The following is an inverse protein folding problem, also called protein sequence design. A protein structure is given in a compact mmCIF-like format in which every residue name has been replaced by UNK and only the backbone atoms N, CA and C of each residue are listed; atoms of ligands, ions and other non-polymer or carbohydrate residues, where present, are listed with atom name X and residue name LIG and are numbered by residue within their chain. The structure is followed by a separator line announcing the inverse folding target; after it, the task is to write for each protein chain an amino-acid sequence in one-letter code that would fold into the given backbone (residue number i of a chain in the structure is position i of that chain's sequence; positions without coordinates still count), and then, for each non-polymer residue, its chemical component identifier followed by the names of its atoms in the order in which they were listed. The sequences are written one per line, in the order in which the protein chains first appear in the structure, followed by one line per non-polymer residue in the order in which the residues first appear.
data_IF_418491348782
#
_entry.id   IF_418491348782
#
_cell.length_a   1.000
_cell.length_b   1.000
_cell.length_c   1.000
_cell.angle_alpha   90.00
_cell.angle_beta   90.00
_cell.angle_gamma   90.00
#
_symmetry.space_group_name_H-M   'P 1'
#
loop_
_entity.id
_entity.type
_entity.pdbx_description
1 polymer ?
#
# COMPACT_ATOMS: atom_id res chain seq x y z
N UNK A 1 -20.79 29.11 -7.15
CA UNK A 1 -21.46 27.80 -7.93
C UNK A 1 -21.49 28.51 -9.36
N UNK A 2 -21.47 28.54 -10.20
CA UNK A 2 -21.36 28.79 -11.78
C UNK A 2 -22.97 29.54 -11.69
N UNK A 3 -23.05 31.28 -11.74
CA UNK A 3 -24.45 31.13 -12.12
C UNK A 3 -24.74 30.85 -14.07
N UNK A 4 -26.09 30.04 -13.82
CA UNK A 4 -26.56 30.02 -15.15
C UNK A 4 -26.25 28.61 -15.91
N UNK A 5 -25.62 27.38 -14.99
CA UNK A 5 -25.01 26.34 -16.01
C UNK A 5 -25.91 25.12 -14.66
N UNK A 6 -26.87 24.47 -15.23
CA UNK A 6 -27.97 23.16 -14.70
C UNK A 6 -26.90 22.73 -14.02
N UNK A 7 -27.15 22.13 -12.65
CA UNK A 7 -26.34 21.05 -12.16
C UNK A 7 -25.76 20.07 -12.33
N UNK A 8 -26.28 19.34 -13.77
CA UNK A 8 -25.88 18.40 -14.35
C UNK A 8 -24.80 18.44 -15.28
N UNK A 9 -24.66 19.58 -15.80
CA UNK A 9 -23.70 20.14 -16.66
C UNK A 9 -22.06 20.49 -15.96
N UNK A 10 -22.66 20.98 -14.66
CA UNK A 10 -21.34 21.14 -13.33
C UNK A 10 -21.25 19.83 -12.94
N UNK A 11 -21.85 18.64 -12.66
CA UNK A 11 -21.23 17.58 -12.56
C UNK A 11 -20.77 16.92 -13.24
N UNK A 12 -21.02 17.19 -14.50
CA UNK A 12 -20.41 16.43 -15.77
C UNK A 12 -19.05 17.17 -15.81
N UNK A 13 -19.09 18.30 -16.00
CA UNK A 13 -17.28 19.02 -15.93
C UNK A 13 -16.63 18.86 -14.96
N UNK A 14 -17.68 18.65 -13.48
CA UNK A 14 -16.36 17.58 -12.44
C UNK A 14 -15.74 16.83 -12.38
N UNK A 15 -16.99 15.87 -12.93
CA UNK A 15 -16.56 14.23 -13.06
C UNK A 15 -15.76 14.31 -14.17
N UNK A 16 -15.80 15.04 -15.22
CA UNK A 16 -14.73 15.00 -16.27
C UNK A 16 -13.21 15.65 -16.10
N UNK A 17 -13.15 16.33 -15.16
CA UNK A 17 -11.85 17.08 -14.74
C UNK A 17 -11.52 15.59 -14.04
N UNK A 18 -12.22 15.17 -12.26
CA UNK A 18 -11.70 14.18 -12.13
C UNK A 18 -10.98 13.00 -12.98
N UNK A 19 -11.39 12.77 -13.37
CA UNK A 19 -11.18 11.58 -14.54
C UNK A 19 -10.10 12.13 -15.37
N UNK A 20 -10.07 13.47 -15.95
CA UNK A 20 -8.97 14.20 -16.26
C UNK A 20 -7.84 14.03 -15.50
N UNK A 21 -7.98 14.69 -14.59
CA UNK A 21 -6.60 14.49 -13.36
C UNK A 21 -6.32 13.12 -13.17
N UNK A 22 -6.92 12.07 -13.36
CA UNK A 22 -6.34 10.27 -12.93
C UNK A 22 -5.57 9.90 -14.29
N UNK A 23 -6.59 10.41 -15.23
CA UNK A 23 -5.57 10.23 -16.50
C UNK A 23 -4.51 10.91 -17.07
N UNK A 24 -4.26 12.02 -16.63
CA UNK A 24 -3.07 13.02 -16.17
C UNK A 24 -2.10 12.31 -15.58
N UNK A 25 -2.06 11.97 -14.43
CA UNK A 25 -1.63 11.57 -13.38
C UNK A 25 -0.64 9.51 -13.68
N UNK A 26 -1.89 9.42 -14.18
CA UNK A 26 -1.49 7.95 -15.01
C UNK A 26 -0.59 7.73 -16.00
N UNK A 27 -0.43 8.63 -16.64
CA UNK A 27 0.16 9.29 -17.86
C UNK A 27 1.72 9.67 -17.29
N UNK A 28 1.90 10.48 -16.00
CA UNK A 28 2.83 10.72 -15.68
C UNK A 28 4.01 9.52 -15.97
N UNK A 29 3.19 8.38 -15.91
CA UNK A 29 4.11 6.77 -15.55
C UNK A 29 4.74 6.37 -16.61
N UNK A 30 4.23 6.41 -17.89
CA UNK A 30 4.74 6.21 -19.14
C UNK A 30 6.02 7.20 -19.41
N UNK A 31 6.16 8.54 -19.10
CA UNK A 31 7.34 8.81 -19.09
C UNK A 31 8.26 8.76 -18.05
N UNK A 32 7.98 7.88 -17.18
CA UNK A 32 8.87 7.27 -16.26
C UNK A 32 9.82 5.63 -16.79
N UNK A 33 10.74 5.57 -16.80
CA UNK A 33 10.90 4.35 -17.77
C UNK A 33 11.88 3.84 -16.61
N UNK A 34 10.67 2.44 -16.09
CA UNK A 34 10.71 1.65 -15.44
C UNK A 34 11.76 1.08 -14.07
N UNK A 35 12.90 1.98 -14.42
CA UNK A 35 14.28 1.52 -13.50
C UNK A 35 14.32 2.11 -12.47
N UNK A 36 13.32 3.21 -11.75
CA UNK A 36 14.02 3.59 -10.28
C UNK A 36 12.59 3.36 -9.29
N UNK A 37 13.09 2.60 -8.56
CA UNK A 37 12.07 2.11 -7.39
C UNK A 37 11.78 3.17 -6.63
N UNK A 38 12.84 3.99 -6.30
CA UNK A 38 12.45 5.24 -5.16
C UNK A 38 11.38 5.75 -6.22
N UNK A 39 11.36 6.42 -7.06
CA UNK A 39 10.25 7.03 -7.81
C UNK A 39 9.03 6.64 -7.42
N UNK A 40 9.34 5.35 -7.65
CA UNK A 40 7.57 4.92 -7.33
C UNK A 40 7.49 4.99 -5.63
N UNK A 41 8.34 4.62 -4.78
CA UNK A 41 8.10 4.66 -3.40
C UNK A 41 7.59 5.95 -2.94
N UNK A 42 8.29 7.17 -3.51
CA UNK A 42 7.95 8.64 -3.42
C UNK A 42 6.76 8.99 -4.35
N UNK A 43 6.06 8.56 -5.27
CA UNK A 43 4.55 8.94 -5.68
C UNK A 43 3.91 8.59 -4.70
N UNK A 44 3.88 6.80 -4.01
CA UNK A 44 2.93 6.64 -3.11
C UNK A 44 3.19 7.40 -1.60
N UNK A 45 4.10 7.41 -1.35
CA UNK A 45 4.38 8.25 -0.36
C UNK A 45 3.67 10.07 -0.30
N UNK A 46 3.64 10.39 -1.63
CA UNK A 46 3.09 11.56 -1.82
C UNK A 46 1.53 11.42 -2.04
N UNK A 47 1.31 10.42 -2.54
CA UNK A 47 -0.01 10.02 -3.01
C UNK A 47 -0.84 10.03 -1.16
N UNK A 48 0.10 9.37 -0.65
CA UNK A 48 -0.24 9.17 1.00
C UNK A 48 -0.73 10.83 1.63
N UNK A 49 0.36 11.33 1.65
CA UNK A 49 0.51 12.65 2.25
C UNK A 49 -0.60 13.43 1.45
N UNK A 50 -0.94 13.56 0.13
CA UNK A 50 -1.91 14.64 0.03
C UNK A 50 -3.56 14.48 0.11
N UNK A 51 -3.48 12.93 0.57
CA UNK A 51 -4.80 12.38 1.37
C UNK A 51 -4.80 12.89 2.60
N UNK A 52 -3.67 12.40 3.46
CA UNK A 52 -4.18 12.76 5.27
C UNK A 52 -4.26 14.77 5.50
N UNK A 53 -3.70 15.23 4.11
CA UNK A 53 -3.51 16.72 4.27
C UNK A 53 -4.73 17.53 3.98
N UNK A 54 -5.65 16.31 2.85
CA UNK A 54 -6.98 17.18 2.39
C UNK A 54 -7.92 16.92 3.36
N UNK A 55 -7.80 15.75 4.32
CA UNK A 55 -8.65 15.15 5.07
C UNK A 55 -8.35 16.24 6.64
N UNK A 56 -7.17 16.66 6.83
CA UNK A 56 -7.14 17.58 7.71
C UNK A 56 -7.88 19.11 7.81
N UNK A 57 -7.35 19.62 6.60
CA UNK A 57 -8.30 21.23 6.11
C UNK A 57 -9.64 21.05 6.13
N UNK A 58 -10.02 19.53 4.89
CA UNK A 58 -11.34 19.71 4.65
C UNK A 58 -12.41 19.11 5.42
N UNK A 59 -12.02 18.06 6.78
CA UNK A 59 -12.93 17.77 7.51
C UNK A 59 -12.70 17.93 8.78
N UNK A 60 -11.57 17.79 9.32
CA UNK A 60 -10.79 18.11 10.76
C UNK A 60 -11.02 19.38 11.56
N UNK A 61 -10.50 20.74 10.62
CA UNK A 61 -10.73 22.11 11.13
C UNK A 61 -12.16 22.46 11.39
N UNK A 62 -12.90 22.20 10.46
CA UNK A 62 -14.47 22.67 10.30
C UNK A 62 -14.96 21.34 11.31
N UNK A 63 -14.72 20.22 11.76
CA UNK A 63 -15.35 19.24 12.65
C UNK A 63 -14.81 19.98 14.02
N UNK A 64 -14.22 20.50 14.44
CA UNK A 64 -13.16 21.05 15.65
C UNK A 64 -14.62 22.29 15.85
N UNK A 65 -14.17 23.62 14.84
CA UNK A 65 -15.63 24.50 15.02
C UNK A 65 -16.59 23.96 15.68
N UNK A 66 -17.38 22.95 14.83
CA UNK A 66 -18.55 22.95 15.12
C UNK A 66 -18.74 22.31 16.70
N UNK A 67 -17.80 21.58 16.91
CA UNK A 67 -17.91 20.45 19.04
C UNK A 67 -17.53 22.10 19.65
N UNK A 68 -16.54 23.39 19.27
CA UNK A 68 -16.42 24.00 20.18
C UNK A 68 -17.86 24.66 20.23
N UNK A 69 -18.55 24.78 19.25
CA UNK A 69 -19.93 25.38 19.43
C UNK A 69 -21.48 24.52 19.99
N UNK A 70 -20.38 23.56 20.42
CA UNK A 70 -21.74 22.51 21.25
C UNK A 70 -21.58 22.51 22.39
N UNK A 71 -21.75 23.15 23.40
CA UNK A 71 -22.15 23.60 24.44
C UNK A 71 -21.70 22.54 25.83
N UNK A 72 -21.51 20.79 25.45
CA UNK A 72 -21.46 19.82 26.06
C UNK A 72 -19.54 19.69 26.05
N UNK A 73 -18.96 20.08 25.17
CA UNK A 73 -17.63 19.48 24.72
C UNK A 73 -16.29 20.86 24.85
N UNK A 74 -16.53 22.04 25.42
CA UNK A 74 -15.48 22.84 25.00
C UNK A 74 -13.97 22.49 25.06
N UNK A 75 -13.39 21.82 26.03
CA UNK A 75 -11.94 21.52 25.97
C UNK A 75 -11.70 20.12 25.69
N UNK A 76 -13.05 19.52 25.47
CA UNK A 76 -12.43 17.84 25.00
C UNK A 76 -12.63 17.51 23.14
N UNK A 77 -13.44 19.05 22.94
CA UNK A 77 -13.62 18.78 20.95
C UNK A 77 -12.80 18.18 20.43
N UNK A 78 -11.25 17.71 20.40
CA UNK A 78 -10.35 16.85 19.69
C UNK A 78 -10.82 15.50 20.15
N UNK A 79 -11.06 14.58 21.28
CA UNK A 79 -11.47 13.28 21.78
C UNK A 79 -12.54 12.99 21.10
N UNK A 80 -13.90 13.50 20.11
CA UNK A 80 -14.58 12.93 19.35
C UNK A 80 -14.08 12.45 17.96
N UNK A 81 -13.41 13.71 17.41
CA UNK A 81 -12.58 13.72 16.46
C UNK A 81 -11.46 12.20 16.06
N UNK A 82 -10.51 12.40 17.47
CA UNK A 82 -9.69 11.25 17.30
C UNK A 82 -10.34 10.22 17.09
N UNK A 83 -11.25 9.93 18.26
CA UNK A 83 -11.96 8.56 18.51
C UNK A 83 -12.80 8.37 17.14
N UNK A 84 -13.07 8.70 16.50
CA UNK A 84 -13.98 8.70 14.88
C UNK A 84 -12.96 8.12 13.97
N UNK A 85 -11.78 9.11 13.54
CA UNK A 85 -10.72 8.99 13.26
C UNK A 85 -10.07 7.38 13.44
N UNK A 86 -9.67 7.13 15.08
CA UNK A 86 -9.09 5.66 15.44
C UNK A 86 -10.00 4.32 15.10
N UNK A 87 -11.30 5.09 15.07
CA UNK A 87 -12.52 3.80 14.59
C UNK A 87 -12.28 3.31 13.47
N UNK A 88 -12.25 4.24 12.46
CA UNK A 88 -12.35 4.16 11.71
C UNK A 88 -10.82 3.47 10.32
N UNK A 89 -9.27 4.07 11.74
CA UNK A 89 -8.34 3.09 11.30
C UNK A 89 -8.17 2.03 11.40
N UNK A 90 -9.16 1.72 13.11
CA UNK A 90 -8.89 -0.03 13.03
C UNK A 90 -10.01 -0.64 12.17
N UNK A 91 -10.90 -0.07 11.57
CA UNK A 91 -11.61 -0.84 10.71
C UNK A 91 -10.81 -1.02 9.30
N UNK A 92 -10.33 -0.05 8.70
CA UNK A 92 -9.67 -0.64 7.77
C UNK A 92 -8.18 -1.20 8.19
N UNK A 93 -7.99 -1.35 9.32
CA UNK A 93 -6.84 -2.59 9.42
C UNK A 93 -7.61 -4.20 9.36
N UNK A 94 -8.46 -3.73 10.18
CA UNK A 94 -9.75 -4.83 10.36
C UNK A 94 -10.13 -5.44 8.85
N UNK A 95 -10.67 -4.77 7.87
CA UNK A 95 -10.55 -5.11 6.87
C UNK A 95 -9.32 -5.92 5.77
N UNK A 96 -8.20 -5.31 6.41
CA UNK A 96 -6.96 -5.86 5.56
C UNK A 96 -6.93 -6.90 5.87
N UNK A 97 -7.05 -7.32 7.39
CA UNK A 97 -6.61 -8.59 8.16
C UNK A 97 -7.87 -9.61 7.30
N UNK A 98 -8.90 -9.02 7.56
CA UNK A 98 -10.03 -10.04 6.80
C UNK A 98 -9.75 -10.36 5.38
N UNK A 99 -9.00 -9.88 4.31
CA UNK A 99 -8.61 -10.30 3.30
C UNK A 99 -7.48 -10.73 3.02
N UNK A 100 -6.46 -11.00 4.37
CA UNK A 100 -5.32 -11.73 4.77
C UNK A 100 -6.08 -13.22 4.84
N UNK A 101 -6.95 -13.16 5.76
CA UNK A 101 -7.82 -14.13 5.81
C UNK A 101 -8.16 -15.14 5.00
N UNK A 102 -8.84 -14.26 4.49
CA UNK A 102 -9.49 -15.18 3.12
C UNK A 102 -8.56 -15.41 2.09
N UNK A 103 -7.30 -15.50 2.19
CA UNK A 103 -6.33 -15.83 1.47
C UNK A 103 -5.39 -15.78 0.40
N UNK A 104 -5.97 -14.19 -0.18
CA UNK A 104 -5.58 -13.59 -1.09
C UNK A 104 -4.23 -13.23 -1.60
N UNK A 105 -3.75 -13.21 0.08
CA UNK A 105 -2.49 -13.21 0.10
C UNK A 105 -1.35 -13.97 0.11
N UNK A 106 -1.09 -14.47 -1.11
CA UNK A 106 -0.01 -16.06 -1.39
C UNK A 106 1.21 -15.87 -0.45
N UNK A 107 1.40 -16.28 0.22
CA UNK A 107 2.29 -16.75 1.25
C UNK A 107 3.23 -17.47 0.35
N UNK A 108 3.32 -17.91 -0.87
CA UNK A 108 4.25 -18.36 -1.55
C UNK A 108 4.93 -17.19 -2.26
N UNK A 109 4.92 -16.14 -2.30
CA UNK A 109 5.45 -15.01 -2.67
C UNK A 109 6.06 -14.19 -2.09
N UNK A 110 5.51 -14.13 -0.87
CA UNK A 110 6.25 -13.47 0.15
C UNK A 110 7.43 -14.54 0.46
N UNK A 111 7.43 -15.44 0.96
CA UNK A 111 8.18 -16.66 0.91
C UNK A 111 9.73 -16.67 -0.40
N UNK A 112 9.73 -16.32 -1.28
CA UNK A 112 10.31 -16.26 -2.52
C UNK A 112 11.06 -15.26 -2.36
N UNK A 113 10.40 -13.62 -2.00
CA UNK A 113 11.00 -12.27 -1.91
C UNK A 113 11.41 -12.01 -0.78
N UNK A 114 11.33 -13.10 0.00
CA UNK A 114 12.37 -12.53 1.67
C UNK A 114 13.89 -13.97 1.25
N UNK A 115 14.00 -14.24 0.27
CA UNK A 115 15.21 -14.87 -0.23
C UNK A 115 16.15 -14.38 -1.22
N UNK A 116 15.79 -13.04 -1.44
CA UNK A 116 16.34 -11.73 -2.09
C UNK A 116 16.64 -9.97 -1.32
N UNK A 117 17.69 -10.72 -0.19
CA UNK A 117 18.22 -9.89 0.42
C UNK A 117 19.76 -10.56 1.17
N UNK A 118 19.91 -10.85 0.47
CA UNK A 118 22.13 -11.11 0.84
C UNK A 118 22.42 -10.34 -0.26
N UNK A 119 23.14 -8.79 0.09
CA UNK A 119 23.91 -8.55 -1.31
C UNK A 119 25.37 -9.37 -0.59
N UNK A 120 26.43 -10.49 -1.25
CA UNK A 120 27.93 -10.35 -0.97
C UNK A 120 27.85 -11.97 -0.50
N UNK A 121 26.88 -12.83 -0.92
CA UNK A 121 27.10 -14.26 -1.26
C UNK A 121 27.23 -15.02 -2.35
N UNK A 122 28.17 -15.67 -3.30
CA UNK A 122 28.82 -15.99 -4.08
C UNK A 122 27.31 -16.95 -4.65
N UNK A 123 26.37 -16.43 -5.93
CA UNK A 123 25.17 -17.12 -6.21
C UNK A 123 26.02 -18.92 -6.77
N UNK A 124 26.92 -19.44 -5.99
CA UNK A 124 27.59 -20.74 -6.47
C UNK A 124 27.29 -21.33 -5.19
N UNK A 125 26.79 -20.74 -3.87
CA UNK A 125 26.24 -21.66 -3.07
C UNK A 125 24.86 -22.06 -2.57
N UNK A 126 23.70 -21.12 -3.32
CA UNK A 126 22.90 -21.66 -3.48
C UNK A 126 22.02 -22.68 -4.40
N UNK A 127 22.53 -22.72 -5.48
CA UNK A 127 22.81 -23.98 -6.20
C UNK A 127 22.33 -25.48 -5.24
N UNK A 128 21.68 -25.52 -4.79
CA UNK A 128 21.44 -26.61 -4.46
C UNK A 128 22.02 -27.23 -3.19
N UNK A 129 21.59 -27.41 -1.81
CA UNK A 129 21.80 -28.52 -1.22
C UNK A 129 21.56 -29.78 -1.65
N UNK A 130 20.28 -30.05 -2.70
CA UNK A 130 19.80 -31.00 -3.41
C UNK A 130 20.70 -31.54 -4.12
N UNK A 131 21.17 -30.67 -5.13
CA UNK A 131 22.37 -31.20 -6.18
C UNK A 131 23.61 -31.90 -5.53
N UNK A 132 24.75 -31.50 -4.77
CA UNK A 132 25.43 -32.16 -3.90
C UNK A 132 24.50 -33.07 -2.95
N UNK A 133 23.76 -33.36 -2.57
CA UNK A 133 23.00 -34.79 -2.06
C UNK A 133 22.41 -35.80 -2.89
N UNK A 134 22.49 -35.54 -4.23
CA UNK A 134 22.03 -36.12 -5.30
C UNK A 134 23.33 -36.75 -6.08
N UNK A 135 24.52 -35.94 -6.32
CA UNK A 135 25.62 -36.49 -6.28
C UNK A 135 26.47 -37.29 -5.83
N UNK A 136 26.31 -37.25 -4.18
CA UNK A 136 26.83 -37.86 -3.41
C UNK A 136 26.25 -38.80 -3.35
N UNK A 137 24.85 -39.62 -3.46
CA UNK A 137 24.10 -40.32 -3.79
C UNK A 137 24.30 -41.56 -5.03
N UNK A 138 24.49 -40.70 -5.82
CA UNK A 138 25.42 -41.62 -7.60
C UNK A 138 26.57 -41.86 -7.31
N UNK A 139 27.21 -41.41 -6.16
CA UNK A 139 28.68 -42.28 -6.04
C UNK A 139 28.87 -43.22 -5.33
N UNK A 140 27.51 -43.45 -4.28
CA UNK A 140 27.23 -44.19 -3.04
C UNK A 140 26.73 -45.80 -3.39
N UNK A 141 27.01 -46.18 -4.73
CA UNK A 141 26.03 -47.09 -5.48
C UNK A 141 27.27 -48.54 -5.81
N UNK A 142 28.52 -47.88 -5.25
CA UNK A 142 29.54 -48.70 -5.80
C UNK A 142 30.39 -48.96 -4.73
N UNK A 143 30.45 -48.90 -3.52
CA UNK A 143 31.34 -48.93 -2.06
C UNK A 143 30.59 -49.84 -1.03
N UNK A 144 29.76 -50.70 -1.24
CA UNK A 144 29.25 -51.43 -0.17
C UNK A 144 28.95 -52.74 -0.06
N UNK A 145 29.83 -53.48 -0.94
CA UNK A 145 30.18 -54.87 -0.87
C UNK A 145 31.89 -55.12 -0.62
N UNK A 146 32.39 -54.93 0.98
CA UNK A 146 33.43 -55.62 1.37
C UNK A 146 33.44 -55.28 2.61
N UNK A 147 33.23 -56.13 3.74
CA UNK A 147 33.19 -56.06 5.16
C UNK A 147 32.90 -54.97 6.14
#
# INVERSE_FOLDING_TARGET
MIEGYGAVTQALLGTLFTWGLTAAGAGCVFFIRGKQRKLLDVSLGFAAGVMTAASYWSLLQPAIQMCEDSALYGRLSFLPVAAGFLVGAVFVFCTDRFLDYLGISSTNMMIWCKGSKHPNEPIANLTCPWSTLLNNRRGSGHRMMAV
#
